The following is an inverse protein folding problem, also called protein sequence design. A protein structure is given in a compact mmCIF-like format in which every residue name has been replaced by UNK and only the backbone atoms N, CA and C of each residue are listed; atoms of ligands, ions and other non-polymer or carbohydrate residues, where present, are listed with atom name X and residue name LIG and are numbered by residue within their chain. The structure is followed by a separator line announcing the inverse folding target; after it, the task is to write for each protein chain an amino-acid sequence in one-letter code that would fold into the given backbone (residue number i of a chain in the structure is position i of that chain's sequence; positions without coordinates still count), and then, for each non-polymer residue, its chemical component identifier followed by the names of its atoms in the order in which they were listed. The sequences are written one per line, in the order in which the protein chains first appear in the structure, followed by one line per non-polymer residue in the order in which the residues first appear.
data_IF_151887461304
#
_entry.id   IF_151887461304
#
_cell.length_a   1.000
_cell.length_b   1.000
_cell.length_c   1.000
_cell.angle_alpha   90.00
_cell.angle_beta   90.00
_cell.angle_gamma   90.00
#
_symmetry.space_group_name_H-M   'P 1'
#
loop_
_entity.id
_entity.type
_entity.pdbx_description
1 polymer ?
#
# COMPACT_ATOMS: atom_id res chain seq x y z
N UNK A 1 -3.46 61.20 -21.60
CA UNK A 1 -2.26 59.73 -21.26
C UNK A 1 -3.24 59.48 -20.38
N UNK A 2 -4.09 58.56 -20.66
CA UNK A 2 -5.18 57.66 -20.48
C UNK A 2 -3.63 56.44 -19.54
N UNK A 3 -3.71 56.43 -18.12
CA UNK A 3 -2.87 54.93 -17.13
C UNK A 3 -3.99 53.93 -17.13
N UNK A 4 -4.11 52.70 -18.31
CA UNK A 4 -4.72 51.62 -17.92
C UNK A 4 -3.87 50.85 -16.52
N UNK A 5 -5.26 50.74 -15.16
CA UNK A 5 -4.83 49.90 -14.33
C UNK A 5 -5.03 48.28 -15.20
N UNK A 6 -3.67 48.12 -14.78
CA UNK A 6 -3.99 46.76 -14.59
C UNK A 6 -5.04 45.99 -14.38
N UNK A 7 -5.81 45.48 -15.31
CA UNK A 7 -6.96 44.35 -14.55
C UNK A 7 -6.28 43.48 -13.38
N UNK A 8 -6.77 43.73 -12.68
CA UNK A 8 -6.80 42.61 -11.54
C UNK A 8 -7.88 40.70 -12.35
N UNK A 9 -6.78 40.24 -12.86
CA UNK A 9 -7.80 39.11 -13.13
C UNK A 9 -8.49 38.52 -11.65
N UNK A 10 -9.51 38.44 -11.54
CA UNK A 10 -10.56 38.39 -10.34
C UNK A 10 -9.95 36.42 -10.59
N UNK A 11 -9.47 35.88 -9.44
CA UNK A 11 -8.65 34.25 -9.92
C UNK A 11 -10.30 34.17 -9.98
N UNK A 12 -10.86 32.65 -10.83
CA UNK A 12 -12.08 32.37 -10.60
C UNK A 12 -11.26 30.89 -9.47
N UNK A 13 -11.30 31.36 -7.95
CA UNK A 13 -10.96 30.73 -7.13
C UNK A 13 -11.66 29.12 -7.02
N UNK A 14 -13.00 29.64 -7.54
CA UNK A 14 -13.79 28.37 -7.48
C UNK A 14 -13.49 26.82 -8.43
N UNK A 15 -12.58 27.57 -9.77
CA UNK A 15 -11.95 26.41 -10.27
C UNK A 15 -10.39 26.10 -10.18
N UNK A 16 -9.81 27.16 -9.63
CA UNK A 16 -8.44 27.23 -9.33
C UNK A 16 -7.84 26.18 -8.49
N UNK A 17 -6.84 25.26 -8.57
CA UNK A 17 -6.29 24.64 -7.70
C UNK A 17 -4.93 24.49 -7.95
N UNK A 18 -3.81 25.24 -7.07
CA UNK A 18 -2.59 24.61 -7.16
C UNK A 18 -1.53 23.82 -6.57
N UNK A 19 -1.12 23.07 -6.90
CA UNK A 19 -0.19 21.68 -6.61
C UNK A 19 1.23 22.74 -6.07
N UNK A 20 1.96 22.52 -4.60
CA UNK A 20 3.36 23.44 -4.58
C UNK A 20 4.08 22.13 -4.43
N UNK A 21 5.12 21.99 -4.45
CA UNK A 21 6.07 20.98 -3.47
C UNK A 21 6.93 21.69 -3.08
N UNK A 22 8.09 21.15 -2.14
CA UNK A 22 8.90 21.25 -1.13
C UNK A 22 9.97 22.30 -1.65
N UNK A 23 10.23 21.51 -2.82
CA UNK A 23 11.85 22.19 -3.78
C UNK A 23 11.09 23.51 -4.14
N UNK A 24 10.00 23.88 -4.45
CA UNK A 24 9.24 25.23 -4.87
C UNK A 24 8.62 25.26 -6.53
N UNK A 25 9.02 23.70 -6.74
CA UNK A 25 8.13 23.70 -8.14
C UNK A 25 6.60 23.93 -7.73
N UNK A 26 5.65 24.65 -8.58
CA UNK A 26 4.14 24.71 -8.72
C UNK A 26 3.79 24.29 -10.17
N UNK A 27 2.36 23.71 -9.83
CA UNK A 27 1.44 23.41 -10.97
C UNK A 27 0.30 23.97 -10.65
N UNK A 28 -0.10 24.65 -11.85
CA UNK A 28 -1.43 24.75 -11.65
C UNK A 28 -2.43 24.68 -12.64
N UNK A 29 -3.69 24.12 -11.60
CA UNK A 29 -4.26 23.23 -12.52
C UNK A 29 -5.86 23.75 -12.26
N UNK A 30 -6.94 22.93 -12.17
CA UNK A 30 -8.50 22.62 -11.52
C UNK A 30 -8.30 22.10 -10.14
N UNK A 31 -9.57 22.84 -9.42
CA UNK A 31 -9.74 22.22 -8.41
C UNK A 31 -10.55 20.85 -8.61
N UNK A 32 -10.32 19.77 -8.05
CA UNK A 32 -10.45 18.10 -8.57
C UNK A 32 -11.51 17.92 -6.64
N UNK A 33 -12.82 17.16 -6.72
CA UNK A 33 -13.13 16.74 -5.42
C UNK A 33 -13.34 17.64 -4.77
N UNK A 34 -13.07 17.80 -3.35
CA UNK A 34 -13.02 18.69 -2.50
C UNK A 34 -12.63 20.09 -2.49
N UNK A 35 -12.63 21.19 -2.18
CA UNK A 35 -11.95 22.03 -1.98
C UNK A 35 -11.20 22.40 -0.68
N UNK A 36 -9.68 22.88 0.07
CA UNK A 36 -9.71 23.51 1.02
C UNK A 36 -7.87 23.25 0.60
N UNK A 37 -7.22 23.04 1.54
CA UNK A 37 -6.05 22.53 1.49
C UNK A 37 -5.62 21.23 1.69
N UNK A 38 -4.26 20.44 1.62
CA UNK A 38 -4.10 19.19 2.12
C UNK A 38 -2.86 19.28 1.47
N UNK A 39 -1.87 18.60 2.68
CA UNK A 39 -0.67 18.07 2.66
C UNK A 39 -0.40 16.62 2.81
N UNK A 40 0.63 16.01 2.15
CA UNK A 40 1.15 14.91 2.38
C UNK A 40 2.65 14.84 1.32
N UNK A 41 3.26 13.49 1.45
CA UNK A 41 4.14 13.27 0.37
C UNK A 41 3.24 13.02 -0.95
N UNK A 42 3.80 13.70 -1.92
CA UNK A 42 3.68 13.19 -3.19
C UNK A 42 4.08 11.70 -3.68
N UNK A 43 3.27 11.30 -4.28
CA UNK A 43 3.90 9.82 -4.67
C UNK A 43 3.50 9.70 -6.09
N UNK A 44 3.53 9.24 -7.03
CA UNK A 44 2.86 8.34 -8.08
C UNK A 44 2.95 6.98 -8.63
N UNK A 45 1.72 6.33 -9.18
CA UNK A 45 1.20 5.57 -9.26
C UNK A 45 1.32 5.09 -10.95
N UNK A 46 1.20 3.91 -11.50
CA UNK A 46 1.29 3.74 -12.60
C UNK A 46 0.77 2.75 -12.86
N UNK A 47 -0.18 2.56 -12.11
CA UNK A 47 -1.34 1.58 -12.67
C UNK A 47 -2.27 2.11 -14.01
N UNK A 48 -2.59 1.63 -14.85
CA UNK A 48 -3.88 2.02 -15.57
C UNK A 48 -4.89 2.02 -15.21
N UNK A 49 -5.36 0.96 -14.07
CA UNK A 49 -6.76 0.80 -13.77
C UNK A 49 -6.33 0.70 -12.38
N UNK A 50 -7.85 0.48 -11.82
CA UNK A 50 -7.77 0.17 -10.25
C UNK A 50 -7.58 1.63 -9.45
N UNK A 51 -8.02 2.79 -9.61
CA UNK A 51 -7.85 3.88 -9.01
C UNK A 51 -8.45 3.93 -7.79
N UNK A 52 -9.45 3.31 -7.34
CA UNK A 52 -10.59 2.94 -6.27
C UNK A 52 -9.74 1.93 -5.31
N UNK A 53 -9.40 1.43 -5.66
CA UNK A 53 -8.98 0.50 -5.13
C UNK A 53 -7.30 1.91 -4.34
N UNK A 54 -6.79 1.75 -5.19
CA UNK A 54 -5.64 2.81 -4.77
C UNK A 54 -6.10 4.05 -3.86
N UNK A 55 -6.90 4.48 -4.29
CA UNK A 55 -7.53 5.54 -3.34
C UNK A 55 -7.61 5.06 -1.67
N UNK A 56 -8.68 3.65 -1.54
CA UNK A 56 -8.92 3.02 -0.47
C UNK A 56 -7.99 2.61 0.04
N UNK A 57 -6.64 2.25 -0.41
CA UNK A 57 -5.81 1.36 0.26
C UNK A 57 -5.46 2.24 1.46
N UNK A 58 -5.10 1.77 2.72
CA UNK A 58 -5.14 2.33 3.96
C UNK A 58 -3.26 2.57 3.85
N UNK A 59 -2.22 2.02 3.02
CA UNK A 59 -0.80 2.63 2.83
C UNK A 59 -0.67 3.67 2.31
N UNK A 60 -1.67 3.96 1.90
CA UNK A 60 -1.64 5.53 1.02
C UNK A 60 -2.08 6.54 2.29
N UNK A 61 -2.21 5.92 3.30
CA UNK A 61 -2.19 7.40 4.27
C UNK A 61 -1.34 8.79 4.24
N UNK A 62 -1.71 9.88 4.20
CA UNK A 62 -0.81 11.01 4.46
C UNK A 62 0.04 11.30 3.48
N UNK A 63 -0.39 10.28 1.94
CA UNK A 63 0.58 10.92 0.67
C UNK A 63 -0.43 11.10 -0.37
N UNK A 64 -0.30 12.01 -0.98
CA UNK A 64 -1.31 12.62 -2.45
C UNK A 64 -0.65 11.86 -3.44
N UNK A 65 -1.44 11.27 -4.01
CA UNK A 65 -1.08 10.17 -5.07
C UNK A 65 -1.62 11.12 -6.43
N UNK A 66 -0.08 10.79 -6.99
CA UNK A 66 -0.21 11.26 -8.88
C UNK A 66 -0.86 10.02 -9.73
N UNK A 67 -1.84 9.94 -10.42
CA UNK A 67 -2.11 8.67 -11.04
C UNK A 67 -1.44 8.99 -12.60
N UNK A 68 -0.53 8.13 -13.01
CA UNK A 68 0.44 8.26 -14.64
C UNK A 68 -0.72 7.79 -15.85
N UNK A 69 -1.84 7.02 -15.63
CA UNK A 69 -2.64 6.80 -16.49
C UNK A 69 -3.59 8.43 -17.01
N UNK A 70 -3.46 8.97 -17.88
CA UNK A 70 -4.23 10.14 -18.08
C UNK A 70 -5.71 10.39 -18.09
N UNK A 71 -6.19 9.46 -17.90
CA UNK A 71 -7.78 9.37 -18.15
C UNK A 71 -8.17 8.67 -17.07
N UNK A 72 -8.63 8.90 -15.64
CA UNK A 72 -9.30 7.99 -14.74
C UNK A 72 -10.92 9.05 -14.47
N UNK A 73 -11.37 8.05 -13.73
CA UNK A 73 -12.81 8.08 -13.44
C UNK A 73 -13.58 7.41 -14.60
N UNK A 74 -13.27 6.78 -14.99
CA UNK A 74 -14.18 6.14 -16.58
C UNK A 74 -14.85 5.21 -15.89
N UNK A 75 -14.39 4.54 -15.15
CA UNK A 75 -14.76 3.05 -14.39
C UNK A 75 -16.00 3.79 -13.68
N UNK A 76 -16.00 4.75 -13.38
CA UNK A 76 -17.08 5.21 -11.95
C UNK A 76 -16.35 4.81 -10.84
N UNK A 77 -17.27 4.57 -9.75
CA UNK A 77 -16.90 3.94 -8.40
C UNK A 77 -18.26 2.94 -8.20
N UNK A 78 -18.00 1.82 -7.18
CA UNK A 78 -18.85 1.13 -6.85
C UNK A 78 -18.34 0.44 -5.55
N UNK A 79 -19.23 -0.54 -4.48
CA UNK A 79 -19.22 -1.22 -3.52
C UNK A 79 -18.62 -2.03 -3.73
N UNK A 80 -17.48 -2.82 -4.63
CA UNK A 80 -17.46 -3.82 -4.57
C UNK A 80 -15.83 -3.80 -4.61
N UNK A 81 -15.40 -2.74 -5.50
CA UNK A 81 -13.90 -2.29 -5.51
C UNK A 81 -13.19 -1.63 -4.33
N UNK A 82 -13.42 -1.03 -3.73
CA UNK A 82 -13.10 -0.77 -2.19
C UNK A 82 -11.99 -1.52 -1.48
N UNK A 83 -10.73 -1.38 -0.99
CA UNK A 83 -9.95 -2.26 -0.40
C UNK A 83 -10.02 -1.59 1.05
N UNK A 84 -11.00 -0.89 1.28
CA UNK A 84 -11.03 -0.41 2.67
C UNK A 84 -12.49 0.77 2.99
N UNK A 85 -12.46 0.55 4.39
CA UNK A 85 -13.53 1.55 4.71
C UNK A 85 -13.85 2.85 4.23
N UNK A 86 -12.88 3.40 3.71
CA UNK A 86 -12.79 4.92 3.30
C UNK A 86 -11.59 5.05 2.12
N UNK A 87 -11.43 6.29 1.33
CA UNK A 87 -10.46 6.81 0.71
C UNK A 87 -9.01 7.40 2.03
N UNK A 88 -8.39 6.83 1.55
CA UNK A 88 -7.09 7.11 2.89
C UNK A 88 -5.99 8.00 1.68
N UNK A 89 -6.37 8.22 0.79
CA UNK A 89 -5.19 9.17 0.34
C UNK A 89 -5.28 10.76 0.77
N UNK A 90 -4.38 12.12 1.36
CA UNK A 90 -4.39 12.90 1.78
C UNK A 90 -4.69 13.44 0.54
N UNK A 91 -4.28 13.35 -0.75
CA UNK A 91 -4.33 14.21 -1.65
C UNK A 91 -4.58 13.43 -3.38
N UNK A 92 -5.27 13.95 -4.31
CA UNK A 92 -5.33 13.45 -5.60
C UNK A 92 -5.04 14.15 -6.85
N UNK A 93 -4.24 13.60 -7.69
CA UNK A 93 -3.74 14.66 -8.43
C UNK A 93 -3.76 13.58 -9.85
N UNK A 94 -4.17 13.88 -10.96
CA UNK A 94 -4.72 13.48 -11.96
C UNK A 94 -4.52 14.02 -13.48
N UNK A 95 -4.67 14.03 -14.48
CA UNK A 95 -4.41 14.89 -15.82
C UNK A 95 -5.92 15.10 -16.41
N UNK A 96 -6.39 13.80 -16.71
CA UNK A 96 -7.95 14.38 -17.32
C UNK A 96 -8.96 13.38 -16.67
N UNK A 97 -9.88 14.03 -16.09
CA UNK A 97 -10.73 12.95 -15.32
C UNK A 97 -12.10 12.75 -15.78
N UNK A 98 -12.30 11.72 -15.98
CA UNK A 98 -13.69 11.53 -16.66
C UNK A 98 -14.73 12.42 -16.35
N UNK A 99 -15.69 13.03 -17.33
CA UNK A 99 -16.63 13.93 -16.85
C UNK A 99 -17.98 13.09 -16.30
N UNK A 100 -17.88 12.11 -17.05
CA UNK A 100 -19.06 10.49 -16.68
C UNK A 100 -18.63 9.36 -16.84
N UNK A 101 -18.70 8.75 -15.83
CA UNK A 101 -18.08 6.96 -15.98
C UNK A 101 -19.34 6.86 -17.03
N UNK A 102 -18.52 5.41 -17.98
CA UNK A 102 -19.10 4.86 -18.83
C UNK A 102 -18.47 3.11 -18.59
N UNK A 103 -18.86 2.65 -17.43
CA UNK A 103 -19.05 1.14 -17.15
C UNK A 103 -20.30 0.69 -16.56
N UNK A 104 -20.21 -0.52 -16.59
CA UNK A 104 -21.80 -1.59 -15.85
C UNK A 104 -21.87 -1.36 -14.67
N UNK A 105 -20.62 -1.80 -14.03
CA UNK A 105 -20.44 -1.60 -12.84
C UNK A 105 -20.53 -0.42 -12.12
N UNK A 106 -20.34 0.56 -12.68
CA UNK A 106 -20.20 2.07 -11.82
C UNK A 106 -21.71 2.21 -11.56
N UNK A 107 -21.72 2.88 -10.01
CA UNK A 107 -22.68 2.89 -9.13
C UNK A 107 -22.54 4.52 -8.65
N UNK A 108 -21.58 5.38 -9.30
CA UNK A 108 -21.33 6.88 -8.88
C UNK A 108 -19.93 6.90 -9.62
N UNK A 109 -19.62 8.90 -9.45
CA UNK A 109 -19.04 8.96 -10.34
C UNK A 109 -17.52 9.40 -9.10
N UNK A 110 -16.71 9.50 -9.63
CA UNK A 110 -15.17 9.19 -8.88
C UNK A 110 -15.10 10.74 -8.34
N UNK A 111 -15.52 11.79 -9.04
CA UNK A 111 -15.76 13.20 -8.40
C UNK A 111 -16.51 13.05 -7.18
N UNK A 112 -17.81 13.02 -7.33
CA UNK A 112 -18.85 13.17 -6.12
C UNK A 112 -17.97 11.97 -4.97
N UNK A 113 -17.52 11.06 -5.23
CA UNK A 113 -16.71 10.58 -3.85
C UNK A 113 -16.14 11.27 -3.27
N UNK A 114 -15.11 11.61 -4.07
CA UNK A 114 -13.76 12.36 -3.63
C UNK A 114 -14.55 13.87 -3.05
N UNK A 115 -15.35 14.49 -3.56
CA UNK A 115 -16.45 15.24 -2.52
C UNK A 115 -16.98 14.87 -1.24
N UNK A 116 -17.40 13.92 -1.44
CA UNK A 116 -18.31 13.42 -0.03
C UNK A 116 -17.33 12.73 0.98
N UNK A 117 -16.26 12.20 0.60
CA UNK A 117 -15.21 12.45 1.48
C UNK A 117 -14.07 13.15 1.94
N UNK A 118 -14.23 14.26 1.25
CA UNK A 118 -13.90 15.36 1.82
C UNK A 118 -12.01 15.37 0.99
N UNK A 119 -11.90 14.69 -0.35
CA UNK A 119 -10.75 14.76 -0.55
C UNK A 119 -10.00 15.79 -1.60
N UNK A 120 -9.13 16.46 -0.89
CA UNK A 120 -8.67 17.50 -2.19
C UNK A 120 -8.18 16.94 -2.77
N UNK A 121 -8.29 17.66 -4.39
CA UNK A 121 -7.51 17.39 -5.68
C UNK A 121 -7.13 18.27 -6.55
N UNK A 122 -6.57 17.85 -7.65
CA UNK A 122 -6.24 18.63 -8.45
C UNK A 122 -6.18 18.29 -9.97
N UNK A 123 -6.73 18.25 -10.89
CA UNK A 123 -6.65 18.14 -12.21
C UNK A 123 -6.16 19.33 -13.36
N UNK A 124 -6.13 18.71 -14.62
CA UNK A 124 -5.30 19.32 -15.46
C UNK A 124 -3.56 19.43 -15.79
N UNK A 125 -3.51 19.28 -14.61
CA UNK A 125 -1.82 19.33 -14.37
C UNK A 125 -1.37 18.62 -15.39
N UNK A 126 0.43 18.41 -15.77
CA UNK A 126 1.06 17.24 -16.09
C UNK A 126 1.79 16.54 -15.59
N UNK A 127 0.86 15.47 -15.48
CA UNK A 127 1.41 14.06 -14.64
C UNK A 127 2.41 13.77 -14.94
N UNK A 128 3.17 13.66 -16.29
CA UNK A 128 3.99 13.33 -16.82
C UNK A 128 5.10 14.01 -16.36
N UNK A 129 5.28 15.03 -16.63
CA UNK A 129 6.45 15.71 -15.89
C UNK A 129 6.62 15.86 -14.54
N UNK A 130 5.79 15.62 -13.85
CA UNK A 130 5.29 15.88 -12.60
C UNK A 130 5.89 14.22 -11.70
N UNK A 131 5.50 13.03 -12.79
CA UNK A 131 6.23 11.86 -12.51
C UNK A 131 7.46 11.89 -12.90
N UNK A 132 8.21 12.61 -14.13
CA UNK A 132 9.78 12.69 -14.33
C UNK A 132 10.63 13.59 -13.10
N UNK A 133 9.94 15.03 -12.69
CA UNK A 133 10.53 15.12 -11.61
C UNK A 133 10.50 14.76 -10.28
N UNK A 134 9.47 13.77 -9.77
CA UNK A 134 9.58 13.16 -8.71
C UNK A 134 10.56 11.52 -8.92
N UNK A 135 10.84 10.80 -10.17
CA UNK A 135 11.87 9.81 -10.15
C UNK A 135 13.01 10.37 -9.98
N UNK A 136 13.40 11.71 -10.82
CA UNK A 136 14.83 12.50 -10.86
C UNK A 136 15.01 12.83 -9.35
N UNK A 137 14.03 13.64 -8.89
CA UNK A 137 14.23 14.32 -7.58
C UNK A 137 14.39 13.53 -6.20
N UNK A 138 13.04 12.60 -6.50
CA UNK A 138 12.98 11.75 -4.97
C UNK A 138 11.43 12.33 -4.67
N UNK A 139 10.79 11.34 -4.04
CA UNK A 139 9.53 11.62 -3.57
C UNK A 139 9.62 12.74 -2.46
N UNK A 140 8.39 13.47 -2.21
CA UNK A 140 8.77 14.95 -1.52
C UNK A 140 7.11 14.83 -0.66
N UNK A 141 7.54 16.24 0.06
CA UNK A 141 6.20 16.66 0.55
C UNK A 141 5.45 17.69 -0.18
N UNK A 142 4.66 17.70 -0.27
CA UNK A 142 3.95 18.65 -1.29
C UNK A 142 2.51 18.73 -0.46
N UNK A 143 1.96 20.17 -1.28
CA UNK A 143 0.41 20.76 -0.73
C UNK A 143 -0.04 20.64 -2.15
N UNK A 144 -1.61 20.25 -1.68
CA UNK A 144 -2.91 20.94 -2.81
C UNK A 144 -3.87 22.02 -2.45
N UNK A 145 -3.72 23.06 -2.92
CA UNK A 145 -4.57 24.22 -2.30
C UNK A 145 -5.95 24.86 -3.72
N UNK A 146 -6.82 24.93 -2.63
CA UNK A 146 -7.96 24.85 -3.99
C UNK A 146 -8.69 26.09 -3.06
N UNK A 147 -9.93 27.41 -3.79
CA UNK A 147 -11.08 28.06 -3.48
C UNK A 147 -10.29 29.27 -2.15
N UNK A 148 -10.72 29.13 -0.97
CA UNK A 148 -10.09 29.81 -0.36
C UNK A 148 -8.99 29.89 0.64
N UNK A 149 -8.25 28.78 0.54
CA UNK A 149 -6.64 28.45 0.92
C UNK A 149 -6.03 29.27 -0.03
N UNK A 150 -6.39 29.52 -1.28
CA UNK A 150 -5.34 30.45 -2.26
C UNK A 150 -5.74 31.74 -1.99
N UNK A 151 -6.90 32.34 -0.82
CA UNK A 151 -6.60 33.49 -0.63
C UNK A 151 -6.19 34.38 1.04
N UNK A 152 -6.03 35.23 1.33
CA UNK A 152 -6.01 35.76 2.21
C UNK A 152 -5.75 37.30 2.49
N UNK A 153 -6.60 37.76 3.27
CA UNK A 153 -7.11 38.90 3.79
C UNK A 153 -7.76 39.73 2.06
N UNK A 154 -8.31 38.60 1.16
CA UNK A 154 -8.68 38.87 0.04
C UNK A 154 -8.08 39.06 -1.08
N UNK A 155 -6.47 38.73 -0.76
CA UNK A 155 -5.94 38.89 -1.62
C UNK A 155 -4.75 37.72 -2.07
N UNK A 156 -4.61 36.98 -3.60
CA UNK A 156 -3.82 35.63 -3.96
C UNK A 156 -2.59 35.62 -2.85
N UNK A 157 -2.58 34.77 -2.13
CA UNK A 157 -1.30 33.87 -1.60
C UNK A 157 -0.37 34.02 -2.19
N UNK A 158 0.48 34.90 -2.17
CA UNK A 158 2.73 34.26 -2.86
C UNK A 158 2.56 32.91 -2.74
N UNK A 159 3.04 32.52 -3.43
CA UNK A 159 3.92 31.24 -3.92
C UNK A 159 4.76 30.73 -2.78
N UNK A 160 5.47 31.87 -2.15
CA UNK A 160 6.48 31.68 -1.22
C UNK A 160 5.74 31.72 0.34
N UNK A 161 4.89 31.69 0.45
CA UNK A 161 4.11 31.51 1.57
C UNK A 161 3.14 29.92 1.31
N UNK A 162 2.77 29.47 0.38
CA UNK A 162 2.48 27.92 -0.25
C UNK A 162 3.24 27.34 0.16
N UNK A 163 5.04 27.98 -0.49
CA UNK A 163 5.73 26.89 -0.20
C UNK A 163 6.14 26.67 1.43
N UNK A 164 6.40 27.70 2.31
CA UNK A 164 6.81 27.64 3.18
C UNK A 164 5.82 26.29 4.14
N UNK A 165 4.17 26.68 3.99
CA UNK A 165 3.43 25.69 4.66
C UNK A 165 3.82 24.53 3.75
N UNK A 166 3.87 23.58 2.95
CA UNK A 166 4.71 22.78 2.47
C UNK A 166 5.41 22.35 3.29
N UNK A 167 6.42 22.95 3.26
CA UNK A 167 7.68 22.61 4.33
C UNK A 167 7.83 22.51 5.56
N UNK A 168 6.50 23.26 6.35
CA UNK A 168 6.18 23.29 7.72
C UNK A 168 5.43 21.90 7.62
N UNK A 169 4.68 20.81 6.58
CA UNK A 169 3.70 19.93 7.12
C UNK A 169 5.01 18.60 7.56
N UNK A 170 4.26 18.07 8.05
CA UNK A 170 5.01 16.94 8.55
C UNK A 170 5.84 15.73 7.77
N UNK A 171 6.77 15.16 8.01
CA UNK A 171 7.29 14.05 6.88
C UNK A 171 7.03 12.65 7.20
N UNK A 172 7.14 11.93 5.84
CA UNK A 172 6.98 10.20 5.73
C UNK A 172 8.07 9.60 7.22
N UNK A 173 9.61 9.89 7.17
CA UNK A 173 9.96 9.80 7.73
C UNK A 173 9.97 9.59 9.19
N UNK A 174 10.04 8.41 10.13
CA UNK A 174 10.07 8.05 11.70
C UNK A 174 8.33 8.29 12.10
N UNK A 175 7.62 8.15 10.89
CA UNK A 175 5.94 8.04 10.91
C UNK A 175 5.28 7.01 11.86
N UNK A 176 4.62 6.81 12.78
CA UNK A 176 4.14 5.51 13.14
C UNK A 176 2.78 5.82 12.46
N UNK A 177 2.58 5.69 11.81
CA UNK A 177 0.86 5.56 10.96
C UNK A 177 0.12 4.51 11.25
N UNK A 178 0.58 3.18 11.13
CA UNK A 178 -0.27 1.88 11.54
C UNK A 178 -1.59 1.94 12.15
N UNK A 179 -1.84 2.60 13.69
CA UNK A 179 -2.81 3.25 14.56
C UNK A 179 -3.97 3.79 13.83
N UNK A 180 -3.48 4.51 13.12
CA UNK A 180 -4.32 5.26 12.41
C UNK A 180 -5.35 4.71 11.56
N UNK A 181 -4.48 4.08 10.91
CA UNK A 181 -5.27 2.99 10.09
C UNK A 181 -6.05 1.33 10.13
N UNK A 182 -5.05 1.15 11.45
CA UNK A 182 -6.00 0.03 11.80
C UNK A 182 -7.47 -0.05 11.95
N UNK A 183 -8.21 -1.37 12.43
CA UNK A 183 -9.42 -1.15 13.05
C UNK A 183 -9.63 -0.93 14.21
N UNK A 184 -10.42 -0.42 14.58
CA UNK A 184 -11.08 -0.06 16.35
C UNK A 184 -11.23 -0.96 16.93
N UNK A 185 -12.09 -2.19 16.78
CA UNK A 185 -12.30 -3.12 17.05
C UNK A 185 -11.61 -4.56 16.49
N UNK A 186 -11.53 -5.30 16.71
CA UNK A 186 -11.46 -6.94 16.09
C UNK A 186 -12.90 -7.61 15.76
N UNK A 187 -12.47 -8.04 14.77
CA UNK A 187 -13.76 -8.81 13.93
C UNK A 187 -13.35 -10.41 13.16
N UNK A 188 -13.99 -10.93 13.00
CA UNK A 188 -13.78 -12.28 12.14
C UNK A 188 -14.34 -12.38 10.59
N UNK A 189 -13.39 -13.21 10.01
CA UNK A 189 -14.16 -13.34 8.43
C UNK A 189 -13.92 -14.91 8.99
N UNK A 190 -15.21 -15.95 8.29
CA UNK A 190 -15.47 -16.86 8.45
C UNK A 190 -15.04 -17.39 6.84
N UNK A 191 -14.85 -18.88 6.47
CA UNK A 191 -14.31 -19.50 5.65
C UNK A 191 -15.48 -19.09 4.49
N UNK A 192 -15.19 -18.98 3.48
CA UNK A 192 -15.93 -18.38 2.48
C UNK A 192 -15.68 -19.63 1.28
N UNK A 193 -16.38 -19.31 -0.42
CA UNK A 193 -16.55 -20.20 -1.30
C UNK A 193 -16.93 -21.88 -0.86
N UNK A 194 -16.44 -22.43 -1.61
CA UNK A 194 -16.60 -24.03 -1.27
C UNK A 194 -16.71 -24.51 -0.04
N UNK A 195 -15.73 -23.90 1.11
CA UNK A 195 -16.14 -23.88 2.26
C UNK A 195 -16.50 -23.05 3.33
N UNK A 196 -17.94 -22.52 2.93
CA UNK A 196 -18.59 -21.54 3.67
C UNK A 196 -19.75 -22.34 4.20
N UNK A 197 -19.99 -22.23 5.80
CA UNK A 197 -20.51 -23.59 6.94
C UNK A 197 -19.72 -24.43 7.24
N UNK A 198 -18.54 -24.72 6.85
CA UNK A 198 -17.42 -25.92 7.26
C UNK A 198 -17.32 -25.47 8.53
N UNK A 199 -16.14 -26.05 9.03
CA UNK A 199 -15.79 -25.66 10.47
C UNK A 199 -14.03 -25.56 9.34
N UNK A 200 -13.94 -24.39 10.16
CA UNK A 200 -12.62 -24.07 9.84
C UNK A 200 -11.53 -25.13 9.37
N UNK A 201 -10.50 -25.10 8.37
CA UNK A 201 -9.44 -25.59 7.76
C UNK A 201 -7.93 -25.11 9.47
N UNK A 202 -8.07 -23.81 9.51
CA UNK A 202 -7.21 -23.60 9.85
C UNK A 202 -7.65 -22.15 10.61
N UNK A 203 -7.19 -21.66 11.66
CA UNK A 203 -7.35 -20.41 12.00
C UNK A 203 -6.29 -19.25 11.95
N UNK A 204 -6.00 -18.15 11.68
CA UNK A 204 -5.35 -16.95 11.35
C UNK A 204 -5.49 -15.82 12.34
N UNK A 205 -4.87 -15.64 13.27
CA UNK A 205 -4.71 -14.14 13.41
C UNK A 205 -4.22 -13.29 12.86
N UNK A 206 -4.68 -12.07 12.35
CA UNK A 206 -4.59 -10.97 11.11
C UNK A 206 -4.54 -9.82 12.05
N UNK A 207 -2.99 -9.23 12.08
CA UNK A 207 -2.83 -7.86 12.85
C UNK A 207 -2.76 -6.52 12.02
N UNK A 208 -3.98 -6.30 12.02
CA UNK A 208 -4.16 -5.12 11.31
C UNK A 208 -3.17 -4.02 11.40
N UNK A 209 -2.40 -3.54 10.40
CA UNK A 209 -1.56 -2.54 10.12
C UNK A 209 -2.42 -1.79 8.67
N UNK A 210 -3.17 -1.92 8.73
CA UNK A 210 -3.85 -1.03 7.36
C UNK A 210 -4.03 -2.20 6.76
N UNK A 211 -5.05 -3.24 6.77
CA UNK A 211 -5.34 -4.80 5.59
C UNK A 211 -6.43 -4.07 4.98
N UNK A 212 -6.08 -4.83 3.70
CA UNK A 212 -7.12 -4.53 2.37
C UNK A 212 -7.88 -5.58 2.46
N UNK A 213 -9.11 -5.63 2.40
CA UNK A 213 -10.39 -6.33 2.52
C UNK A 213 -10.29 -7.94 1.54
N UNK A 214 -9.23 -7.51 0.56
CA UNK A 214 -9.10 -8.65 -0.12
C UNK A 214 -8.43 -10.06 0.42
N UNK A 215 -7.36 -9.43 1.25
CA UNK A 215 -6.26 -10.43 1.84
C UNK A 215 -6.96 -11.41 2.76
N UNK A 216 -7.80 -10.31 4.17
CA UNK A 216 -9.23 -11.52 4.89
C UNK A 216 -9.58 -12.93 3.82
N UNK A 217 -10.64 -11.91 2.87
CA UNK A 217 -11.17 -13.18 1.81
C UNK A 217 -10.28 -13.67 1.36
N UNK A 218 -8.88 -13.63 0.90
CA UNK A 218 -8.02 -14.80 0.18
C UNK A 218 -7.48 -15.53 1.15
N UNK A 219 -7.49 -15.33 2.94
CA UNK A 219 -7.23 -16.67 3.57
C UNK A 219 -8.30 -17.16 3.57
N UNK A 220 -9.51 -16.49 3.59
CA UNK A 220 -10.90 -17.52 3.52
C UNK A 220 -11.68 -18.49 2.93
N UNK A 221 -11.40 -18.20 1.45
CA UNK A 221 -11.66 -18.88 0.48
C UNK A 221 -10.84 -20.06 0.79
N UNK A 222 -10.09 -20.74 1.47
CA UNK A 222 -8.58 -21.42 1.63
C UNK A 222 -9.45 -22.21 2.68
N UNK A 223 -10.59 -21.86 2.99
CA UNK A 223 -11.15 -22.71 4.33
C UNK A 223 -10.43 -22.05 6.10
N UNK A 224 -9.91 -20.95 5.62
CA UNK A 224 -9.17 -20.22 7.03
C UNK A 224 -10.22 -19.46 7.31
N UNK A 225 -10.61 -19.42 9.14
CA UNK A 225 -11.29 -18.79 9.73
C UNK A 225 -10.32 -17.49 10.30
N UNK A 226 -10.57 -16.02 9.68
CA UNK A 226 -9.74 -14.99 9.90
C UNK A 226 -9.81 -13.99 11.38
N UNK A 227 -9.28 -14.09 12.29
CA UNK A 227 -9.32 -13.21 13.37
C UNK A 227 -8.73 -11.81 12.94
N UNK A 228 -9.50 -10.44 13.04
CA UNK A 228 -8.51 -9.44 12.09
C UNK A 228 -8.53 -8.74 13.40
N UNK A 229 -7.64 -8.44 14.31
CA UNK A 229 -7.53 -7.50 15.51
C UNK A 229 -6.46 -6.12 15.55
N UNK A 230 -6.84 -5.75 15.81
CA UNK A 230 -5.80 -4.07 16.53
C UNK A 230 -4.51 -4.17 16.24
N UNK A 231 -3.76 -3.32 16.04
CA UNK A 231 -2.52 -2.63 15.52
C UNK A 231 -1.84 -2.73 17.26
N UNK A 232 -2.61 -2.22 18.07
CA UNK A 232 -2.62 -2.38 19.43
C UNK A 232 -2.63 -4.17 20.41
N UNK A 233 -3.07 -4.67 19.68
CA UNK A 233 -2.97 -6.25 20.42
C UNK A 233 -1.52 -6.39 20.69
N UNK A 234 -1.64 -7.05 22.12
CA UNK A 234 -0.71 -8.22 22.71
C UNK A 234 -0.57 -8.96 21.90
N UNK A 235 0.74 -10.12 22.60
CA UNK A 235 0.44 -11.43 22.28
C UNK A 235 -0.20 -12.06 22.86
N UNK A 236 -1.04 -11.76 24.42
CA UNK A 236 -2.30 -12.47 25.04
C UNK A 236 -2.86 -12.60 24.40
N UNK A 237 -3.48 -11.19 23.58
CA UNK A 237 -4.20 -11.41 22.64
C UNK A 237 -4.42 -12.14 21.76
N UNK A 238 -3.44 -12.16 21.12
CA UNK A 238 -3.40 -13.10 19.74
C UNK A 238 -3.95 -14.91 19.92
N UNK A 239 -2.68 -15.29 21.11
CA UNK A 239 -2.59 -16.89 21.52
C UNK A 239 -3.96 -17.37 22.45
N UNK A 240 -4.29 -16.06 22.73
CA UNK A 240 -6.21 -16.20 23.51
C UNK A 240 -6.86 -17.42 22.19
N UNK A 241 -6.39 -16.66 21.60
CA UNK A 241 -7.75 -17.07 20.21
C UNK A 241 -7.17 -18.40 19.55
N UNK A 242 -6.19 -18.77 19.74
CA UNK A 242 -5.22 -20.45 19.96
C UNK A 242 -5.06 -20.40 17.96
N UNK A 243 -4.12 -19.52 17.80
CA UNK A 243 -4.03 -19.54 16.11
C UNK A 243 -2.73 -20.62 15.74
N UNK A 244 -3.21 -21.11 14.07
CA UNK A 244 -2.64 -22.38 13.55
C UNK A 244 -1.36 -21.34 12.91
N UNK A 245 -1.77 -20.25 12.92
CA UNK A 245 -0.30 -18.86 12.22
C UNK A 245 -1.15 -17.51 12.54
N UNK A 246 0.06 -16.72 12.21
CA UNK A 246 0.24 -15.07 12.30
C UNK A 246 0.32 -14.40 11.27
N UNK A 247 -0.49 -13.55 10.65
CA UNK A 247 -0.54 -12.80 9.77
C UNK A 247 -0.32 -11.33 10.02
N UNK A 248 0.62 -10.80 9.40
CA UNK A 248 0.82 -9.03 9.06
C UNK A 248 0.46 -8.51 8.11
N UNK A 249 -0.50 -7.37 8.36
CA UNK A 249 -0.56 -7.27 7.22
C UNK A 249 0.13 -6.01 6.01
N UNK A 250 -0.27 -5.36 5.47
CA UNK A 250 0.64 -4.12 4.70
C UNK A 250 0.10 -3.10 5.61
N UNK A 251 0.78 -1.88 5.27
CA UNK A 251 0.22 -0.73 6.01
C UNK A 251 1.08 0.61 5.71
N UNK A 252 0.54 1.87 6.00
CA UNK A 252 1.88 2.97 5.84
C UNK A 252 2.42 2.98 7.04
N UNK A 253 3.68 4.10 6.84
CA UNK A 253 4.39 4.74 7.95
C UNK A 253 5.72 4.15 7.66
N UNK A 254 6.64 4.58 8.06
CA UNK A 254 7.85 4.41 8.51
C UNK A 254 8.17 3.03 9.42
N UNK A 255 8.72 1.70 8.85
CA UNK A 255 8.82 0.40 9.49
C UNK A 255 10.12 0.65 10.80
N UNK A 256 10.86 1.86 10.63
CA UNK A 256 11.72 2.03 11.64
C UNK A 256 11.11 2.66 12.84
N UNK A 257 10.15 3.38 12.78
CA UNK A 257 9.18 3.90 14.01
C UNK A 257 8.46 2.29 14.35
N UNK A 258 7.96 1.81 13.76
CA UNK A 258 6.88 0.73 14.03
C UNK A 258 7.75 -0.65 15.27
N UNK A 259 8.17 0.02 16.62
CA UNK A 259 8.80 -0.64 17.35
C UNK A 259 7.00 -1.67 18.12
N UNK A 260 6.29 -1.09 18.26
CA UNK A 260 5.60 -2.15 19.01
C UNK A 260 5.45 -3.87 18.01
N UNK A 261 5.48 -3.38 16.83
CA UNK A 261 5.26 -4.37 15.55
C UNK A 261 6.09 -5.08 15.82
N UNK A 262 7.41 -4.92 15.43
CA UNK A 262 8.31 -5.54 16.10
C UNK A 262 8.80 -5.93 17.27
N UNK A 263 8.46 -5.40 18.25
CA UNK A 263 8.28 -6.35 19.66
C UNK A 263 7.23 -7.67 19.46
N UNK A 264 6.11 -7.14 18.95
CA UNK A 264 5.10 -8.64 18.99
C UNK A 264 5.32 -9.14 17.84
N UNK A 265 5.74 -9.60 16.69
CA UNK A 265 6.54 -9.87 15.75
C UNK A 265 7.69 -11.01 16.72
N UNK A 266 8.12 -10.69 17.47
CA UNK A 266 9.33 -11.46 17.69
C UNK A 266 8.77 -12.14 18.75
N UNK A 267 8.10 -12.22 19.64
CA UNK A 267 7.05 -13.04 20.57
C UNK A 267 6.45 -14.09 20.07
N UNK A 268 5.89 -13.59 18.49
CA UNK A 268 5.16 -14.65 17.78
C UNK A 268 6.18 -15.70 17.49
N UNK A 269 7.59 -15.13 17.03
CA UNK A 269 8.50 -16.34 16.45
C UNK A 269 9.19 -16.92 17.37
N UNK A 270 9.35 -16.27 18.87
CA UNK A 270 9.59 -17.36 20.20
C UNK A 270 9.17 -17.92 20.13
N UNK A 271 7.29 -18.30 19.86
CA UNK A 271 6.78 -19.35 20.23
C UNK A 271 6.27 -20.19 19.30
N UNK A 272 7.35 -19.77 17.89
CA UNK A 272 7.60 -20.42 16.71
C UNK A 272 5.83 -20.46 15.89
N UNK A 273 5.08 -19.65 16.02
CA UNK A 273 3.69 -19.58 15.41
C UNK A 273 3.92 -19.26 13.86
N UNK A 274 3.54 -20.25 13.09
CA UNK A 274 3.31 -19.93 11.21
C UNK A 274 3.41 -18.49 11.35
N UNK A 275 4.44 -17.88 10.42
CA UNK A 275 4.16 -16.62 10.02
C UNK A 275 3.73 -15.97 8.52
N UNK A 276 3.01 -15.41 8.22
CA UNK A 276 3.31 -14.54 6.94
C UNK A 276 3.00 -12.97 7.02
N UNK A 277 3.75 -12.23 6.10
CA UNK A 277 4.03 -10.61 6.19
C UNK A 277 3.92 -10.57 5.01
N UNK A 278 2.66 -9.52 4.49
CA UNK A 278 3.05 -8.33 3.15
C UNK A 278 2.91 -7.60 3.56
N UNK A 279 4.26 -6.40 2.85
CA UNK A 279 4.75 -5.05 2.55
C UNK A 279 5.22 -4.73 4.02
N UNK A 280 4.13 -4.26 4.31
CA UNK A 280 4.62 -3.60 5.79
C UNK A 280 4.72 -4.90 6.46
N UNK A 281 4.14 -5.48 6.53
CA UNK A 281 4.64 -7.43 7.29
C UNK A 281 5.91 -7.75 6.79
N UNK A 282 6.21 -7.59 5.81
CA UNK A 282 7.64 -8.13 5.39
C UNK A 282 9.23 -6.95 6.25
N UNK A 283 8.67 -5.69 5.86
CA UNK A 283 9.49 -4.96 6.48
C UNK A 283 9.63 -5.09 8.15
N UNK A 284 8.38 -5.63 9.09
CA UNK A 284 8.12 -5.78 10.48
C UNK A 284 8.91 -7.11 10.49
N UNK A 285 9.23 -8.15 9.59
CA UNK A 285 9.56 -9.40 9.59
C UNK A 285 11.63 -9.26 9.61
N UNK A 286 12.03 -8.05 8.70
CA UNK A 286 13.16 -7.90 8.35
C UNK A 286 13.91 -7.40 9.49
N UNK A 287 12.75 -6.32 10.45
CA UNK A 287 13.60 -5.25 11.51
C UNK A 287 13.51 -6.38 12.80
N UNK A 288 12.43 -7.42 12.41
CA UNK A 288 12.26 -8.43 13.83
C UNK A 288 14.08 -8.84 14.06
N UNK A 289 13.66 -9.77 12.60
CA UNK A 289 15.30 -10.18 11.90
C UNK A 289 16.72 -9.81 12.87
N UNK A 290 16.23 -8.77 12.65
CA UNK A 290 17.53 -7.58 12.89
C UNK A 290 18.24 -6.81 11.90
N UNK A 291 17.70 -6.67 10.58
CA UNK A 291 17.78 -5.95 9.84
C UNK A 291 17.57 -4.72 9.55
N UNK A 292 18.29 -3.79 8.56
CA UNK A 292 17.83 -2.55 8.47
C UNK A 292 16.72 -2.32 7.79
N UNK A 293 16.41 -0.89 7.56
CA UNK A 293 15.22 -0.82 6.29
C UNK A 293 15.57 0.51 6.04
N UNK A 294 15.56 0.57 4.72
CA UNK A 294 15.94 1.94 4.03
C UNK A 294 14.47 2.52 2.95
N UNK A 295 14.67 3.99 2.82
CA UNK A 295 13.48 4.43 1.99
C UNK A 295 13.88 4.86 0.97
N UNK A 296 13.39 4.75 -0.09
CA UNK A 296 13.38 3.88 -1.95
C UNK A 296 13.51 5.93 -2.17
N UNK A 297 13.88 6.00 -3.16
CA UNK A 297 14.28 7.51 -3.88
C UNK A 297 12.59 7.95 -4.14
N UNK A 298 11.89 6.97 -4.87
CA UNK A 298 10.78 7.34 -5.25
C UNK A 298 9.58 5.84 -4.80
N UNK A 299 10.30 4.74 -4.63
CA UNK A 299 9.23 3.92 -3.67
C UNK A 299 8.54 2.75 -4.99
N UNK A 300 7.92 1.97 -4.81
CA UNK A 300 7.53 1.25 -5.54
C UNK A 300 6.04 1.19 -6.04
N UNK A 301 5.04 2.29 -6.76
CA UNK A 301 3.48 1.76 -6.74
C UNK A 301 2.62 1.73 -8.46
N UNK A 302 2.22 0.65 -8.50
CA UNK A 302 1.87 0.03 -9.31
C UNK A 302 1.40 -1.24 -9.88
N UNK A 303 0.76 -1.93 -10.72
CA UNK A 303 0.18 -2.97 -11.25
C UNK A 303 1.00 -3.81 -11.86
N UNK A 304 2.33 -3.45 -12.10
CA UNK A 304 2.96 -4.41 -13.44
C UNK A 304 4.69 -4.48 -12.97
N UNK A 305 4.91 -4.59 -11.81
CA UNK A 305 6.15 -4.32 -11.45
C UNK A 305 6.91 -6.44 -11.47
N UNK A 306 7.97 -6.09 -12.25
CA UNK A 306 8.16 -8.01 -12.19
C UNK A 306 9.13 -7.86 -10.96
N UNK A 307 8.71 -9.31 -10.06
CA UNK A 307 9.66 -9.77 -9.67
C UNK A 307 10.30 -11.23 -9.55
N UNK A 308 11.31 -11.98 -9.10
CA UNK A 308 12.02 -12.90 -9.17
C UNK A 308 11.54 -13.22 -8.24
N UNK A 309 11.30 -14.86 -8.15
CA UNK A 309 11.39 -15.78 -7.52
C UNK A 309 12.96 -16.49 -7.32
N UNK A 310 13.66 -16.05 -6.36
CA UNK A 310 14.76 -17.12 -6.58
C UNK A 310 15.09 -18.37 -6.24
N UNK A 311 14.08 -18.74 -5.96
CA UNK A 311 13.88 -20.51 -5.68
C UNK A 311 13.87 -21.20 -7.06
N UNK A 312 12.80 -20.65 -7.97
CA UNK A 312 11.90 -21.20 -9.15
C UNK A 312 12.96 -20.51 -10.35
N UNK A 313 13.27 -19.24 -10.15
CA UNK A 313 13.81 -18.42 -11.41
C UNK A 313 12.43 -17.88 -11.98
N UNK A 314 11.64 -18.12 -11.58
CA UNK A 314 10.14 -17.45 -12.31
C UNK A 314 9.68 -16.16 -11.68
N UNK A 315 10.05 -15.40 -12.98
CA UNK A 315 9.37 -13.73 -12.91
C UNK A 315 7.66 -13.92 -12.88
N UNK A 316 7.22 -12.90 -11.64
CA UNK A 316 5.78 -12.66 -11.28
C UNK A 316 5.79 -11.37 -11.86
N UNK A 317 4.73 -11.07 -12.23
CA UNK A 317 4.21 -9.73 -12.58
C UNK A 317 3.02 -9.20 -11.18
N UNK A 318 3.74 -8.31 -10.24
CA UNK A 318 3.17 -7.54 -8.71
C UNK A 318 2.43 -6.59 -9.09
N UNK A 319 1.32 -6.37 -8.11
CA UNK A 319 1.04 -5.27 -7.65
C UNK A 319 1.88 -4.69 -6.50
N UNK A 320 2.32 -3.54 -6.48
CA UNK A 320 3.41 -3.17 -5.12
C UNK A 320 2.82 -1.70 -5.00
N UNK A 321 3.02 -1.30 -3.50
CA UNK A 321 2.98 0.11 -2.84
C UNK A 321 3.53 0.71 -2.05
N UNK A 322 4.67 0.95 -1.80
CA UNK A 322 5.72 1.21 -0.67
C UNK A 322 6.84 1.68 -1.20
N UNK A 323 7.32 2.92 0.00
CA UNK A 323 8.10 3.46 0.05
C UNK A 323 9.34 3.16 0.63
N UNK A 324 9.76 2.22 1.34
CA UNK A 324 10.64 1.71 1.89
C UNK A 324 10.75 -0.16 1.93
N UNK A 325 12.27 -0.42 2.24
CA UNK A 325 12.91 -1.54 1.84
C UNK A 325 13.31 -2.58 2.93
N UNK A 326 13.96 -3.60 3.04
CA UNK A 326 14.39 -4.29 3.75
C UNK A 326 15.92 -4.48 3.09
N UNK A 327 16.65 -4.16 4.01
CA UNK A 327 18.32 -3.85 3.66
C UNK A 327 18.77 -5.45 4.15
N UNK A 328 19.02 -6.39 3.36
CA UNK A 328 19.33 -7.60 3.62
C UNK A 328 19.93 -8.19 2.66
N UNK A 329 20.96 -9.37 2.78
CA UNK A 329 21.93 -9.99 1.23
C UNK A 329 21.26 -10.47 0.46
N UNK A 330 21.32 -10.05 -0.88
CA UNK A 330 20.58 -10.54 -1.68
C UNK A 330 21.64 -11.92 -2.75
N UNK A 331 21.19 -13.14 -2.67
CA UNK A 331 21.70 -14.28 -2.90
C UNK A 331 22.57 -14.84 -1.97
N UNK A 332 22.79 -14.81 -0.87
CA UNK A 332 23.53 -15.43 0.03
C UNK A 332 22.40 -15.51 1.19
N UNK A 333 22.83 -16.77 2.03
CA UNK A 333 22.15 -17.18 3.03
C UNK A 333 23.16 -16.18 4.93
N UNK A 334 22.30 -15.77 4.70
CA UNK A 334 22.29 -14.70 6.13
C UNK A 334 21.86 -15.46 7.30
N UNK A 335 22.78 -14.87 8.64
CA UNK A 335 21.97 -15.62 9.89
C UNK A 335 21.39 -14.22 10.26
N UNK A 336 19.99 -14.32 11.09
CA UNK A 336 19.56 -13.31 11.72
C UNK A 336 20.10 -12.17 12.53
N UNK A 337 20.49 -11.30 12.42
CA UNK A 337 21.42 -10.57 13.14
C UNK A 337 20.74 -10.16 14.25
N UNK A 338 19.03 -10.17 14.78
CA UNK A 338 18.84 -9.86 15.88
C UNK A 338 19.30 -11.03 17.41
N UNK A 339 20.11 -10.71 18.36
CA UNK A 339 20.64 -11.51 19.66
C UNK A 339 21.25 -12.72 18.97
N UNK A 340 22.22 -12.10 18.40
CA UNK A 340 23.62 -13.21 18.14
C UNK A 340 23.00 -14.08 17.03
N UNK A 341 21.99 -13.97 16.28
CA UNK A 341 21.11 -15.29 15.50
C UNK A 341 20.48 -16.27 16.26
N UNK A 342 19.31 -15.72 17.06
CA UNK A 342 18.01 -16.21 17.90
C UNK A 342 17.17 -17.08 16.76
N UNK A 343 17.09 -16.35 15.08
CA UNK A 343 16.06 -17.09 14.58
C UNK A 343 17.11 -17.33 13.00
N UNK A 344 17.68 -17.76 13.55
CA UNK A 344 18.54 -18.65 12.94
C UNK A 344 19.22 -18.19 11.36
N UNK A 345 18.37 -19.02 10.01
CA UNK A 345 19.11 -19.02 8.88
C UNK A 345 17.79 -18.30 8.31
N UNK A 346 18.27 -17.38 7.13
CA UNK A 346 17.32 -16.63 6.61
C UNK A 346 17.91 -16.34 5.08
N UNK A 347 17.55 -16.20 3.77
CA UNK A 347 17.35 -16.02 2.60
C UNK A 347 16.36 -14.84 2.15
N UNK A 348 17.17 -13.87 1.46
CA UNK A 348 15.78 -13.34 0.55
C UNK A 348 15.19 -14.03 -0.39
N UNK A 349 14.00 -14.27 -0.76
CA UNK A 349 13.40 -15.35 -1.56
C UNK A 349 12.78 -14.14 -2.87
N UNK A 350 12.66 -13.48 -2.91
CA UNK A 350 12.55 -12.67 -3.72
C UNK A 350 12.64 -11.37 -4.26
N UNK A 351 13.06 -11.10 -5.55
CA UNK A 351 13.82 -9.71 -5.94
C UNK A 351 12.96 -8.88 -6.84
N UNK A 352 12.81 -7.74 -7.22
CA UNK A 352 12.53 -7.04 -7.93
C UNK A 352 13.54 -6.37 -9.24
N UNK A 353 13.00 -6.83 -10.00
CA UNK A 353 14.18 -7.03 -11.58
C UNK A 353 14.03 -5.46 -12.07
N UNK A 354 13.85 -4.27 -11.41
CA UNK A 354 14.06 -3.48 -11.76
C UNK A 354 15.27 -2.32 -11.32
N UNK A 355 15.55 -2.71 -10.01
CA UNK A 355 16.57 -2.11 -9.20
C UNK A 355 17.03 -3.24 -8.49
N UNK A 356 16.62 -4.43 -7.98
CA UNK A 356 17.40 -5.32 -7.72
C UNK A 356 16.87 -5.12 -5.86
N UNK A 357 15.77 -4.61 -5.43
CA UNK A 357 15.21 -4.37 -4.38
C UNK A 357 14.77 -5.76 -3.51
N UNK A 358 15.34 -5.90 -2.13
CA UNK A 358 14.94 -6.91 -1.97
C UNK A 358 12.96 -7.26 -1.41
N UNK A 359 12.52 -8.12 -2.87
CA UNK A 359 11.31 -8.15 -2.49
C UNK A 359 10.44 -9.33 -1.76
N UNK A 360 11.39 -10.10 -0.85
CA UNK A 360 10.71 -11.50 0.24
C UNK A 360 11.63 -11.32 0.76
N UNK A 361 11.21 -12.33 2.16
CA UNK A 361 12.38 -13.17 3.28
C UNK A 361 11.17 -14.57 3.29
N UNK A 362 12.71 -15.49 3.53
CA UNK A 362 12.19 -16.78 3.85
C UNK A 362 13.30 -17.29 4.92
N UNK A 363 13.01 -17.79 6.43
CA UNK A 363 13.43 -18.15 6.99
C UNK A 363 13.57 -19.63 7.18
N UNK A 364 14.90 -20.39 7.67
CA UNK A 364 15.15 -21.62 7.03
C UNK A 364 15.11 -22.32 8.52
N UNK A 365 14.99 -21.95 9.67
CA UNK A 365 14.94 -22.55 11.16
C UNK A 365 13.74 -22.53 11.35
N UNK A 366 13.10 -21.37 11.30
CA UNK A 366 11.70 -21.03 11.78
C UNK A 366 10.60 -20.63 10.61
N UNK A 367 9.18 -20.69 11.06
CA UNK A 367 8.13 -21.06 10.26
C UNK A 367 7.77 -19.93 9.80
N UNK A 368 8.95 -18.97 9.37
CA UNK A 368 8.27 -17.32 8.77
C UNK A 368 8.88 -17.26 7.48
N UNK A 369 8.08 -16.66 6.33
CA UNK A 369 8.10 -16.40 5.22
C UNK A 369 7.34 -14.35 5.24
N UNK A 370 7.89 -14.16 4.11
CA UNK A 370 7.44 -12.60 3.74
C UNK A 370 7.55 -11.98 2.51
N UNK A 371 6.34 -11.12 2.01
CA UNK A 371 6.76 -10.87 0.26
C UNK A 371 6.67 -9.19 0.85
N UNK A 372 7.13 -8.28 -0.33
CA UNK A 372 6.98 -6.87 0.21
C UNK A 372 5.80 -6.60 -1.09
N UNK A 373 5.49 -7.00 -1.75
CA UNK A 373 4.49 -7.07 -2.90
C UNK A 373 3.21 -7.23 -2.49
N UNK A 374 2.09 -6.85 -3.43
CA UNK A 374 0.81 -7.15 -2.82
C UNK A 374 -0.14 -8.73 -3.81
N UNK A 375 0.33 -9.98 -2.95
CA UNK A 375 -0.11 -11.08 -3.57
C UNK A 375 -1.58 -11.74 -3.36
N UNK A 376 -2.27 -10.39 -2.71
CA UNK A 376 -4.20 -10.33 -2.80
C UNK A 376 -4.44 -9.62 -4.00
N UNK A 377 -4.03 -8.70 -4.77
CA UNK A 377 -4.08 -7.65 -5.82
C UNK A 377 -5.44 -7.83 -6.40
N UNK A 378 -6.06 -6.93 -5.53
CA UNK A 378 -8.05 -6.84 -6.14
C UNK A 378 -7.57 -5.79 -7.23
N UNK A 379 -6.91 -4.73 -7.57
CA UNK A 379 -6.30 -4.27 -9.17
C UNK A 379 -4.57 -4.65 -9.56
N UNK A 380 -4.74 -5.97 -10.29
CA UNK A 380 -3.57 -6.00 -11.07
C UNK A 380 -3.53 -7.92 -11.16
N UNK A 381 -2.37 -8.19 -11.67
CA UNK A 381 -2.10 -9.90 -11.66
C UNK A 381 -2.23 -10.64 -10.77
N UNK A 382 -2.43 -11.65 -10.19
CA UNK A 382 -3.13 -12.90 -9.31
C UNK A 382 -1.83 -13.45 -9.82
N UNK A 383 -0.73 -13.70 -10.10
CA UNK A 383 0.24 -14.55 -10.29
C UNK A 383 0.69 -15.27 -8.86
N UNK A 384 1.08 -14.47 -7.99
CA UNK A 384 1.40 -14.85 -6.57
C UNK A 384 0.42 -15.15 -5.73
N UNK A 385 -0.81 -15.55 -6.36
CA UNK A 385 -1.99 -15.77 -5.30
C UNK A 385 -1.98 -16.96 -4.40
N UNK A 386 -0.78 -17.91 -4.84
CA UNK A 386 -0.28 -19.44 -4.54
C UNK A 386 0.44 -18.90 -3.13
N UNK A 387 0.72 -17.71 -2.98
CA UNK A 387 1.41 -17.76 -1.64
C UNK A 387 0.44 -17.92 -0.04
N UNK A 388 -0.68 -17.74 -0.52
CA UNK A 388 -1.84 -17.89 0.45
C UNK A 388 -1.97 -19.02 0.85
N UNK A 389 -1.43 -20.27 -0.29
CA UNK A 389 -1.41 -21.75 -0.34
C UNK A 389 -0.10 -21.96 0.56
N UNK A 390 0.75 -21.22 0.18
CA UNK A 390 2.23 -21.80 0.57
C UNK A 390 2.01 -21.79 2.39
N UNK A 391 0.75 -20.56 2.76
CA UNK A 391 0.40 -19.87 4.13
C UNK A 391 0.06 -21.33 5.07
N UNK A 392 -1.45 -21.89 4.07
CA UNK A 392 -2.08 -22.95 4.77
C UNK A 392 -0.93 -24.32 4.70
N UNK A 393 0.10 -24.51 4.04
CA UNK A 393 0.85 -25.65 3.73
C UNK A 393 1.64 -25.47 4.96
N UNK A 394 2.16 -24.51 5.56
CA UNK A 394 3.19 -24.16 6.59
C UNK A 394 2.29 -24.37 7.55
N UNK A 395 1.63 -24.01 7.74
CA UNK A 395 0.27 -24.20 9.37
C UNK A 395 0.20 -25.80 9.34
N UNK A 396 -0.18 -26.39 8.24
CA UNK A 396 0.14 -27.94 7.97
C UNK A 396 1.16 -28.54 8.71
N UNK A 397 2.37 -28.18 7.94
CA UNK A 397 3.60 -29.35 8.20
C UNK A 397 4.33 -28.74 9.43
N UNK A 398 4.00 -27.37 10.00
CA UNK A 398 4.68 -27.12 10.88
C UNK A 398 6.16 -27.06 10.65
N UNK A 399 6.66 -27.06 9.44
CA UNK A 399 8.33 -27.46 8.97
C UNK A 399 8.39 -26.00 8.26
N UNK A 400 10.00 -25.38 8.55
CA UNK A 400 9.75 -24.49 7.39
C UNK A 400 10.47 -25.57 5.99
N UNK A 401 9.74 -25.12 5.32
CA UNK A 401 9.54 -25.83 3.76
C UNK A 401 10.70 -25.22 2.96
N UNK A 402 12.16 -25.93 3.11
CA UNK A 402 13.40 -25.63 1.93
C UNK A 402 12.83 -26.48 0.58
N UNK A 403 11.65 -27.09 1.11
CA UNK A 403 11.37 -28.57 -0.49
C UNK A 403 9.94 -28.84 -0.81
N UNK A 404 9.72 -27.86 -1.15
CA UNK A 404 8.16 -28.33 -1.63
C UNK A 404 7.45 -27.10 -2.85
N UNK A 405 8.37 -27.21 -3.46
CA UNK A 405 7.85 -27.11 -5.69
C UNK A 405 8.22 -27.97 -5.98
N UNK A 406 7.35 -29.21 -6.06
CA UNK A 406 7.03 -30.77 -6.33
C UNK A 406 6.45 -30.02 -7.33
N UNK A 407 6.38 -29.55 -8.74
CA UNK A 407 5.31 -28.97 -10.05
C UNK A 407 4.11 -29.62 -9.97
N UNK A 408 3.25 -29.26 -9.27
CA UNK A 408 1.71 -29.52 -9.92
C UNK A 408 2.09 -29.24 -11.58
N UNK A 409 1.79 -30.20 -12.02
CA UNK A 409 1.55 -30.45 -13.48
C UNK A 409 0.28 -29.82 -13.89
N UNK A 410 -0.13 -28.82 -14.98
CA UNK A 410 -1.46 -28.21 -15.54
C UNK A 410 -2.22 -29.58 -16.04
N UNK A 411 -3.25 -30.09 -15.43
CA UNK A 411 -4.54 -31.09 -15.99
C UNK A 411 -4.71 -30.49 -17.54
N UNK A 412 -4.75 -30.52 -18.28
CA UNK A 412 -4.80 -29.93 -19.64
C UNK A 412 -6.28 -30.68 -19.66
N UNK A 413 -7.35 -29.61 -19.62
CA UNK A 413 -8.56 -29.71 -19.36
C UNK A 413 -8.63 -30.53 -21.19
N UNK A 414 -9.24 -31.32 -21.60
CA UNK A 414 -9.62 -32.07 -23.19
C UNK A 414 -10.90 -31.17 -23.59
N UNK A 415 -10.48 -29.91 -24.37
CA UNK A 415 -12.11 -29.78 -24.97
C UNK A 415 -12.20 -30.94 -26.06
N UNK A 416 -13.32 -31.87 -26.13
CA UNK A 416 -13.74 -32.50 -27.01
C UNK A 416 -14.84 -31.81 -27.54
N UNK A 417 -15.00 -31.41 -28.42
CA UNK A 417 -15.62 -30.78 -29.74
C UNK A 417 -16.82 -29.44 -29.34
#
# INVERSE_FOLDING_TARGET
VSISTPSTDALDTDRTAVLVLEDGTTLTGRAYGARGTTFGEIVFNTGMTGYQETLTDPSYHRQIVVMTAPHIGNTGVNDDDPESRKIWVSGFVVRDPARRPSNWRSAGSLTDELVEQGVVGISDVDTRALTRHLRDRGVMRAGVFSGDALVRDGYRRPTEELVELVRSAPVMAGADLAREVSTPTAYVVEPSGEFAGKEPLKTVVAVDLGIKSMTPQRLSERGIRVHVVPSSSTIEDITALDPDGVFFSNGPGDPSAATHEVTLLREVLDRRLPYFGICFGNQILGRALGFGTYKLAYGHRGINQPVMDLATRKVEITSQNHGFAVDAPIGEQATAPHDGGRYGRVVVSHVGLNDDVVEGLECLDIPAFSVQYHPEAAAGPHDAAYLFDRFLDLMTSGAASAAGLSAATPQASAKEN
#
